data_IF_577977496956
#
_entry.id   IF_577977496956
#
_cell.length_a   1.000
_cell.length_b   1.000
_cell.length_c   1.000
_cell.angle_alpha   90.00
_cell.angle_beta   90.00
_cell.angle_gamma   90.00
#
_symmetry.space_group_name_H-M   'P 1'
#
loop_
_entity.id
_entity.type
_entity.pdbx_description
1 polymer ?
#
# COMPACT_ATOMS: atom_id res chain seq x y z
N UNK A 1 -5.77 -6.64 -20.27
CA UNK A 1 -4.86 -5.81 -20.34
C UNK A 1 -5.03 -4.35 -21.13
N UNK A 2 -5.62 -4.61 -22.23
CA UNK A 2 -6.34 -3.04 -23.21
C UNK A 2 -6.48 -2.16 -22.41
N UNK A 3 -7.75 -1.81 -21.23
CA UNK A 3 -8.42 -1.16 -20.74
C UNK A 3 -7.26 -0.59 -19.66
N UNK A 4 -6.46 -1.41 -19.05
CA UNK A 4 -5.68 -0.10 -17.82
C UNK A 4 -3.80 0.05 -19.19
N UNK A 5 -4.19 -0.58 -20.13
CA UNK A 5 -2.91 0.57 -21.46
C UNK A 5 -3.77 1.89 -21.74
N UNK A 6 -4.75 1.69 -22.33
CA UNK A 6 -5.94 2.51 -22.89
C UNK A 6 -6.23 4.41 -21.53
N UNK A 7 -5.95 3.52 -20.37
CA UNK A 7 -5.88 4.52 -19.51
C UNK A 7 -5.22 5.00 -18.84
N UNK A 8 -4.01 4.33 -19.09
CA UNK A 8 -2.51 4.99 -18.23
C UNK A 8 -1.39 5.13 -19.31
N UNK A 9 -2.09 4.98 -20.70
CA UNK A 9 -1.09 5.65 -21.79
C UNK A 9 -1.25 6.63 -22.37
N UNK A 10 -0.71 7.48 -23.28
CA UNK A 10 -0.55 8.83 -24.26
C UNK A 10 0.63 8.36 -25.41
N UNK A 11 -0.37 8.90 -26.48
CA UNK A 11 1.16 8.92 -27.36
C UNK A 11 1.90 10.63 -27.11
N UNK A 12 2.82 10.39 -27.73
CA UNK A 12 4.25 11.14 -27.77
C UNK A 12 4.61 11.04 -28.75
N UNK A 13 3.91 11.57 -30.36
CA UNK A 13 4.43 11.58 -31.70
C UNK A 13 4.02 10.34 -32.05
N UNK A 14 4.94 9.63 -32.35
CA UNK A 14 5.18 8.66 -33.31
C UNK A 14 5.70 7.13 -31.80
N UNK A 15 5.67 7.84 -30.67
CA UNK A 15 5.92 6.85 -29.41
C UNK A 15 4.68 6.75 -28.50
N UNK A 16 4.32 5.63 -27.52
CA UNK A 16 3.73 5.72 -26.41
C UNK A 16 4.61 6.03 -25.37
N UNK A 17 3.73 6.91 -24.42
CA UNK A 17 4.68 6.94 -23.02
C UNK A 17 3.32 6.59 -22.09
N UNK A 18 3.87 7.18 -20.41
CA UNK A 18 3.08 6.78 -19.77
C UNK A 18 2.21 8.10 -19.32
N UNK A 19 0.90 8.22 -19.08
CA UNK A 19 0.26 9.04 -18.59
C UNK A 19 0.68 10.03 -17.00
N UNK A 20 1.23 9.38 -16.26
CA UNK A 20 2.26 9.67 -15.12
C UNK A 20 3.53 10.32 -15.70
N UNK A 21 3.73 10.96 -14.65
CA UNK A 21 5.56 11.20 -14.80
C UNK A 21 6.24 10.13 -14.68
N UNK A 22 7.65 9.95 -15.54
CA UNK A 22 8.54 8.95 -14.96
C UNK A 22 9.22 9.59 -14.51
N UNK A 23 9.55 10.74 -13.63
CA UNK A 23 9.99 10.91 -12.36
C UNK A 23 9.94 10.04 -11.18
N UNK A 24 8.19 9.79 -10.79
CA UNK A 24 7.94 8.77 -10.17
C UNK A 24 8.84 7.78 -9.68
N UNK A 25 9.81 6.91 -10.49
CA UNK A 25 10.32 6.18 -10.40
C UNK A 25 11.98 6.29 -9.93
N UNK A 26 12.28 8.05 -10.45
CA UNK A 26 13.46 8.73 -9.78
C UNK A 26 13.45 9.17 -8.23
N UNK A 27 13.02 8.24 -7.42
CA UNK A 27 13.18 8.24 -5.96
C UNK A 27 14.57 8.02 -6.13
N UNK A 28 15.27 8.70 -5.50
CA UNK A 28 16.35 8.19 -4.41
C UNK A 28 15.91 7.17 -3.80
N UNK A 29 16.20 6.14 -3.88
CA UNK A 29 16.20 4.84 -3.37
C UNK A 29 17.26 4.70 -2.31
N UNK A 30 17.57 5.66 -1.03
CA UNK A 30 18.19 5.62 -0.13
C UNK A 30 18.34 4.04 0.55
N UNK A 31 19.20 3.02 0.80
CA UNK A 31 18.65 1.78 1.49
C UNK A 31 18.48 2.29 3.18
N UNK A 32 19.04 3.30 3.35
CA UNK A 32 18.59 3.97 4.78
C UNK A 32 17.17 4.07 5.05
N UNK A 33 16.38 5.10 4.12
CA UNK A 33 15.24 5.31 4.23
C UNK A 33 14.42 4.04 4.53
N UNK A 34 14.52 2.51 3.28
CA UNK A 34 13.57 2.00 3.51
C UNK A 34 13.85 0.72 5.33
N UNK A 35 14.78 0.74 5.49
CA UNK A 35 15.22 0.36 6.91
C UNK A 35 14.66 0.99 8.03
N UNK A 36 14.69 2.44 8.09
CA UNK A 36 13.69 3.46 9.25
C UNK A 36 12.16 3.13 9.18
N UNK A 37 11.63 3.27 7.65
CA UNK A 37 10.20 2.93 6.98
C UNK A 37 9.05 2.34 8.58
N UNK A 38 10.05 0.61 8.97
CA UNK A 38 9.17 0.49 9.90
C UNK A 38 8.91 1.24 11.24
N UNK A 39 10.47 1.60 11.44
CA UNK A 39 10.09 2.82 12.69
C UNK A 39 9.34 3.78 12.46
N UNK A 40 9.40 4.64 11.27
CA UNK A 40 9.14 5.26 11.00
C UNK A 40 7.31 5.74 11.48
N UNK A 41 7.01 4.47 10.97
CA UNK A 41 5.49 3.87 10.84
C UNK A 41 4.86 3.54 12.36
N UNK A 42 5.76 3.28 12.96
CA UNK A 42 5.37 2.93 14.55
C UNK A 42 5.63 3.95 15.22
N UNK A 43 6.43 4.78 14.91
CA UNK A 43 6.37 6.18 15.98
C UNK A 43 5.76 7.18 15.87
N UNK A 44 5.10 6.90 14.23
CA UNK A 44 3.75 8.60 13.76
C UNK A 44 3.00 8.68 14.55
N UNK A 45 2.64 9.50 14.87
CA UNK A 45 1.45 9.89 15.74
C UNK A 45 0.14 9.69 15.19
N UNK A 46 -0.96 9.39 15.68
CA UNK A 46 -2.46 8.74 15.56
C UNK A 46 -2.42 7.39 14.86
N UNK A 47 -3.67 7.52 14.68
CA UNK A 47 -4.63 5.60 14.37
C UNK A 47 -3.59 5.24 12.86
N UNK A 48 -3.44 4.02 13.29
CA UNK A 48 -2.08 3.65 12.10
C UNK A 48 -2.83 2.09 11.76
N UNK A 49 -3.08 1.93 10.13
CA UNK A 49 -3.15 0.89 10.17
C UNK A 49 -2.45 -0.13 8.86
N UNK A 50 -1.94 -1.14 8.43
CA UNK A 50 -1.33 -1.54 6.78
C UNK A 50 -2.95 -2.66 6.10
N UNK A 51 -2.54 -2.31 5.38
CA UNK A 51 -4.37 -2.96 4.54
C UNK A 51 -2.70 -3.15 3.08
N UNK A 52 -2.31 -5.02 2.99
CA UNK A 52 -1.57 -5.09 2.11
C UNK A 52 -2.56 -6.73 1.25
N UNK A 53 -1.82 -6.90 -0.13
CA UNK A 53 -2.33 -7.89 -0.75
C UNK A 53 -1.72 -9.14 0.36
N UNK A 54 -2.65 -10.41 0.25
CA UNK A 54 -1.59 -11.59 1.40
C UNK A 54 -0.94 -12.33 0.36
N UNK A 55 -0.85 -12.04 -1.03
CA UNK A 55 -0.07 -12.75 -2.10
C UNK A 55 1.40 -11.81 -2.00
N UNK A 56 1.37 -10.50 -1.35
CA UNK A 56 2.42 -9.35 -1.85
C UNK A 56 3.50 -10.19 -1.36
N UNK A 57 4.78 -9.76 -2.31
CA UNK A 57 6.15 -10.38 -1.82
C UNK A 57 6.76 -9.18 -1.38
N UNK A 58 5.74 -7.86 -1.64
CA UNK A 58 6.74 -6.22 -1.12
C UNK A 58 6.56 -6.17 0.83
N UNK A 59 5.29 -7.37 1.12
CA UNK A 59 5.28 -7.20 2.29
C UNK A 59 4.66 -8.32 2.34
N UNK A 60 5.17 -8.99 3.48
CA UNK A 60 5.04 -10.99 3.62
C UNK A 60 5.11 -10.91 5.25
N UNK A 61 4.73 -12.14 5.90
CA UNK A 61 4.64 -11.99 7.27
C UNK A 61 5.92 -11.78 8.12
N UNK A 62 7.44 -11.65 7.22
CA UNK A 62 8.73 -10.67 8.02
C UNK A 62 8.36 -9.91 8.56
N UNK A 63 7.79 -8.89 7.58
CA UNK A 63 7.52 -7.45 7.52
C UNK A 63 6.35 -7.03 8.46
N UNK A 64 5.10 -7.99 8.71
CA UNK A 64 4.35 -7.73 10.03
C UNK A 64 5.00 -8.32 11.66
N UNK A 65 5.75 -9.67 10.96
CA UNK A 65 6.59 -9.53 12.40
C UNK A 65 7.70 -8.37 12.74
N UNK A 66 8.17 -8.34 11.94
CA UNK A 66 8.78 -7.15 12.12
C UNK A 66 8.52 -5.55 12.59
N UNK A 67 7.20 -5.42 12.18
CA UNK A 67 6.22 -4.11 12.53
C UNK A 67 6.12 -4.54 13.80
N UNK A 68 5.93 -5.88 14.17
CA UNK A 68 5.37 -6.18 15.73
C UNK A 68 6.82 -6.05 16.78
N UNK A 69 7.74 -6.85 16.46
CA UNK A 69 9.16 -6.12 16.84
C UNK A 69 9.83 -4.80 17.42
N UNK A 70 9.15 -4.11 16.50
CA UNK A 70 8.96 -2.06 16.42
C UNK A 70 8.14 -2.02 17.51
N UNK A 71 7.29 -2.95 17.95
CA UNK A 71 6.08 -2.67 19.24
C UNK A 71 4.98 -1.78 18.55
N UNK A 72 4.92 -2.14 16.99
CA UNK A 72 3.72 -1.97 16.15
C UNK A 72 1.98 -2.55 16.95
N UNK A 73 2.22 -3.21 17.76
CA UNK A 73 1.27 -4.36 18.22
C UNK A 73 0.01 -4.18 18.31
N UNK A 74 -0.49 -2.80 18.69
CA UNK A 74 -1.91 -2.05 18.38
C UNK A 74 -2.32 -1.54 16.53
N UNK A 75 -0.88 -2.24 15.25
CA UNK A 75 -1.21 -1.60 14.86
C UNK A 75 -2.02 -2.63 13.43
N UNK A 76 -3.36 -2.33 13.18
CA UNK A 76 -3.91 -3.84 12.39
C UNK A 76 -3.54 -3.58 11.32
N UNK A 77 -2.79 -4.84 11.01
CA UNK A 77 -2.79 -5.56 9.75
C UNK A 77 -4.01 -6.41 8.89
N UNK A 78 -3.89 -6.07 7.71
CA UNK A 78 -5.54 -6.10 7.23
C UNK A 78 -4.73 -6.65 5.78
N UNK A 79 -4.40 -8.60 5.51
CA UNK A 79 -4.57 -9.31 4.17
C UNK A 79 -5.53 -9.07 3.31
N UNK A 80 -5.76 -8.62 2.16
CA UNK A 80 -6.70 -8.78 1.17
C UNK A 80 -6.35 -10.14 0.59
N UNK A 81 -7.31 -11.09 0.51
CA UNK A 81 -7.02 -12.23 0.25
C UNK A 81 -6.84 -12.22 -1.74
N UNK A 82 -6.26 -13.11 -2.10
CA UNK A 82 -5.97 -13.52 -3.73
C UNK A 82 -5.34 -12.30 -3.91
N UNK A 83 -4.78 -11.23 -3.32
CA UNK A 83 -4.01 -10.02 -3.88
C UNK A 83 -2.86 -9.59 -3.82
N UNK A 84 -1.48 -9.28 -4.79
CA UNK A 84 -0.36 -8.66 -4.75
C UNK A 84 -0.68 -7.70 -4.58
N UNK A 85 0.71 -6.92 -4.62
CA UNK A 85 1.11 -5.56 -3.96
C UNK A 85 -0.50 -4.79 -5.12
N UNK A 86 -0.89 -4.76 -6.14
CA UNK A 86 -1.69 -4.09 -6.95
C UNK A 86 -3.07 -4.30 -6.28
N UNK A 87 -3.11 -4.68 -5.17
CA UNK A 87 -4.63 -4.64 -4.89
C UNK A 87 -6.02 -4.12 -5.03
N UNK A 88 -5.38 -2.89 -5.18
CA UNK A 88 -6.59 -2.35 -5.57
C UNK A 88 -7.02 -2.67 -7.06
N UNK A 89 -6.49 -3.23 -8.08
CA UNK A 89 -6.66 -3.97 -8.91
C UNK A 89 -6.83 -5.58 -9.32
N UNK A 90 -6.19 -6.33 -8.39
CA UNK A 90 -6.35 -7.78 -7.89
C UNK A 90 -7.57 -7.84 -7.31
N UNK A 91 -8.08 -7.20 -6.26
CA UNK A 91 -9.52 -7.21 -5.53
C UNK A 91 -9.71 -5.72 -4.81
N UNK A 92 -10.56 -5.35 -5.88
CA UNK A 92 -11.12 -3.62 -5.64
C UNK A 92 -11.88 -3.91 -4.96
N UNK A 93 -13.24 -4.69 -4.90
CA UNK A 93 -14.57 -4.76 -3.79
C UNK A 93 -13.69 -5.27 -2.45
N UNK A 94 -12.75 -5.89 -2.01
CA UNK A 94 -12.38 -6.56 -0.95
C UNK A 94 -11.62 -5.62 -0.04
N UNK A 95 -10.83 -4.78 -0.93
CA UNK A 95 -10.17 -3.45 -0.30
C UNK A 95 -10.93 -1.99 0.10
N UNK A 96 -12.06 -1.98 -0.57
CA UNK A 96 -12.73 -0.87 -0.21
C UNK A 96 -13.50 -1.43 1.07
N UNK A 97 -13.62 -2.59 1.24
CA UNK A 97 -14.65 -3.09 1.99
C UNK A 97 -13.53 -2.71 3.41
N UNK A 98 -12.63 -2.93 3.21
CA UNK A 98 -11.11 -3.23 4.41
C UNK A 98 -11.31 -1.96 4.60
N UNK A 99 -10.99 -0.79 3.74
CA UNK A 99 -10.94 0.46 4.09
C UNK A 99 -12.27 1.61 4.76
N UNK A 100 -13.57 0.97 4.33
CA UNK A 100 -14.88 1.48 5.21
C UNK A 100 -14.68 0.56 6.61
N UNK A 101 -14.22 -0.20 6.85
CA UNK A 101 -14.31 -1.02 7.91
C UNK A 101 -13.73 -0.53 8.92
N UNK A 102 -12.16 0.54 8.69
CA UNK A 102 -11.11 0.40 9.38
C UNK A 102 -11.24 2.21 9.80
N UNK A 103 -12.22 2.87 8.39
CA UNK A 103 -12.38 4.26 8.59
C UNK A 103 -13.85 4.06 9.98
N UNK A 104 -14.67 3.14 9.58
CA UNK A 104 -15.87 3.07 10.45
C UNK A 104 -15.64 3.04 12.00
N UNK A 105 -14.83 1.85 12.46
CA UNK A 105 -13.90 1.61 13.49
C UNK A 105 -14.05 3.15 14.39
N UNK A 106 -13.02 3.66 13.51
CA UNK A 106 -11.95 5.00 13.81
C UNK A 106 -12.77 5.77 14.44
N UNK A 107 -14.46 5.81 13.24
CA UNK A 107 -15.21 6.97 13.63
C UNK A 107 -15.84 6.31 15.03
N UNK A 108 -16.59 5.97 15.30
CA UNK A 108 -17.07 5.26 16.22
C UNK A 108 -16.54 5.69 17.56
N UNK A 109 -14.99 4.81 17.91
CA UNK A 109 -14.41 5.23 18.81
C UNK A 109 -13.59 6.89 19.05
N UNK A 110 -14.57 7.99 18.56
CA UNK A 110 -14.23 9.56 18.68
C UNK A 110 -15.87 10.14 19.89
N UNK A 111 -16.54 9.49 19.74
CA UNK A 111 -17.77 9.45 20.55
C UNK A 111 -17.53 8.89 22.07
#
# INVERSE_FOLDING_TARGET
MDYMAYHSLRREGEAWTWKFSPSVFKRDNVPSEWLEMGRTLVEAPGRKAIVHGEQSLLFTNDSSDYVRELGGIDIPIIAVPEARHHLMLDQPLAFVAALRALLAGWSIERN
#
